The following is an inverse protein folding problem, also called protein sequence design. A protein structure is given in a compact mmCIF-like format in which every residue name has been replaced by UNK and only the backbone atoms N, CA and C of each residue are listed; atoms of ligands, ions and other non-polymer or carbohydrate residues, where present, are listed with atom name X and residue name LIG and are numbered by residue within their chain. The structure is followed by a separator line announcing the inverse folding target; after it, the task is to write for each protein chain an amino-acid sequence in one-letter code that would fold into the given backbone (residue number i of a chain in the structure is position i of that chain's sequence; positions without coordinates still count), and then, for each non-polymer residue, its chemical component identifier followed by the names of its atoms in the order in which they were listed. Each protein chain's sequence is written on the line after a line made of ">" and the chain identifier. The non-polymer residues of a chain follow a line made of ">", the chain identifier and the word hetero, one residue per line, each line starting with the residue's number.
data_IF_409365642413
#
_entry.id   IF_409365642413
#
_cell.length_a   1.000
_cell.length_b   1.000
_cell.length_c   1.000
_cell.angle_alpha   90.00
_cell.angle_beta   90.00
_cell.angle_gamma   90.00
#
_symmetry.space_group_name_H-M   'P 1'
#
loop_
_entity.id
_entity.type
_entity.pdbx_description
1 polymer ?
#
# COMPACT_ATOMS: atom_id res chain seq x y z
N UNK A 1 -12.33 -9.19 -6.60
CA UNK A 1 -11.58 -9.15 -7.13
C UNK A 1 -12.13 -7.85 -7.87
N UNK A 2 -11.53 -6.65 -8.45
CA UNK A 2 -11.82 -5.39 -8.82
C UNK A 2 -11.79 -5.92 -10.37
N UNK A 3 -13.45 -5.58 -11.47
CA UNK A 3 -12.98 -5.57 -12.86
C UNK A 3 -12.92 -4.76 -13.46
N UNK A 4 -11.96 -4.50 -14.65
CA UNK A 4 -11.31 -3.61 -15.21
C UNK A 4 -12.16 -1.97 -15.41
N UNK A 5 -13.61 -2.17 -15.37
CA UNK A 5 -14.50 -1.20 -15.38
C UNK A 5 -14.08 -0.19 -14.10
N UNK A 6 -13.93 -1.13 -13.05
CA UNK A 6 -13.83 -0.56 -11.51
C UNK A 6 -12.27 0.68 -11.30
N UNK A 7 -12.04 0.08 -12.28
CA UNK A 7 -10.36 0.67 -12.35
C UNK A 7 -10.37 2.38 -12.98
N UNK A 8 -11.69 2.30 -14.06
CA UNK A 8 -12.16 3.86 -14.49
C UNK A 8 -12.38 4.61 -13.76
N UNK A 9 -12.98 4.56 -11.99
CA UNK A 9 -13.06 5.59 -11.20
C UNK A 9 -12.05 5.98 -10.44
N UNK A 10 -11.58 7.03 -10.33
CA UNK A 10 -10.32 7.65 -9.84
C UNK A 10 -10.69 7.58 -8.04
N UNK A 11 -11.77 7.23 -7.51
CA UNK A 11 -12.32 6.84 -6.21
C UNK A 11 -11.54 5.38 -5.76
N UNK A 12 -11.93 4.66 -6.78
CA UNK A 12 -11.67 3.41 -7.04
C UNK A 12 -10.44 2.69 -6.98
N UNK A 13 -9.58 3.28 -7.49
CA UNK A 13 -8.48 3.63 -7.69
C UNK A 13 -7.90 3.91 -6.64
N UNK A 14 -8.17 5.40 -6.02
CA UNK A 14 -7.51 6.14 -4.83
C UNK A 14 -7.25 4.50 -3.64
N UNK A 15 -8.20 4.22 -3.28
CA UNK A 15 -8.65 3.00 -2.49
C UNK A 15 -7.89 2.02 -2.77
N UNK A 16 -7.28 1.40 -3.67
CA UNK A 16 -6.46 0.39 -3.98
C UNK A 16 -4.91 1.01 -3.43
N UNK A 17 -4.87 2.39 -3.66
CA UNK A 17 -3.67 2.86 -4.01
C UNK A 17 -3.43 3.13 -2.22
N UNK A 18 -4.09 3.42 -1.66
CA UNK A 18 -3.90 3.52 -0.18
C UNK A 18 -4.36 2.26 0.42
N UNK A 19 -4.51 1.12 0.70
CA UNK A 19 -4.01 -0.24 0.57
C UNK A 19 -2.63 -0.67 0.19
N UNK A 20 -2.43 -0.60 -1.02
CA UNK A 20 -0.99 -0.85 -1.78
C UNK A 20 0.19 0.35 -0.56
N UNK A 21 -0.16 1.27 -0.63
CA UNK A 21 0.72 2.44 0.76
C UNK A 21 0.69 1.35 1.92
N UNK A 22 -0.48 0.87 2.05
CA UNK A 22 -0.85 0.45 3.92
C UNK A 22 0.24 -0.74 3.45
N UNK A 23 0.50 -1.87 2.61
CA UNK A 23 1.22 -2.99 2.62
C UNK A 23 2.63 -2.53 2.60
N UNK A 24 3.21 -1.34 1.76
CA UNK A 24 4.55 -1.41 1.94
C UNK A 24 4.86 -0.70 2.66
N UNK A 25 4.03 0.27 3.84
CA UNK A 25 4.29 1.01 4.86
C UNK A 25 4.26 -0.09 5.74
N UNK A 26 3.48 -1.68 6.00
CA UNK A 26 3.96 -2.15 7.13
C UNK A 26 5.06 -3.43 6.67
N UNK A 27 5.88 -3.75 5.42
CA UNK A 27 6.95 -3.97 5.23
C UNK A 27 8.02 -3.34 5.68
N UNK A 28 8.28 -1.37 5.48
CA UNK A 28 8.63 -0.66 5.85
C UNK A 28 9.23 -0.72 7.25
N UNK A 29 7.94 -0.88 8.16
CA UNK A 29 7.58 -0.97 9.73
C UNK A 29 8.55 -2.44 9.98
N UNK A 30 8.07 -3.81 9.37
CA UNK A 30 8.79 -4.68 10.04
C UNK A 30 10.32 -5.22 9.78
N UNK A 31 10.78 -4.76 8.79
CA UNK A 31 11.95 -5.44 7.93
C UNK A 31 12.92 -4.69 8.77
N UNK A 32 13.84 -5.28 9.37
CA UNK A 32 15.15 -4.78 10.01
C UNK A 32 15.87 -3.89 9.12
N UNK A 33 16.90 -3.09 9.82
CA UNK A 33 17.78 -1.98 9.24
C UNK A 33 19.07 -2.54 9.79
N UNK A 34 19.58 -3.71 10.28
CA UNK A 34 20.66 -4.19 10.43
C UNK A 34 21.28 -5.38 9.00
N UNK A 35 20.55 -5.71 8.49
CA UNK A 35 21.11 -6.59 7.24
C UNK A 35 20.87 -5.55 5.80
N UNK A 36 21.98 -5.67 5.84
CA UNK A 36 22.43 -4.73 4.17
C UNK A 36 21.27 -4.75 3.06
N UNK A 37 21.00 -5.99 2.74
CA UNK A 37 19.66 -6.42 1.90
C UNK A 37 18.27 -6.16 2.35
N UNK A 38 17.98 -6.61 3.74
CA UNK A 38 17.13 -6.07 4.49
C UNK A 38 16.74 -4.38 4.68
N UNK A 39 18.06 -3.54 4.58
CA UNK A 39 17.75 -2.04 4.93
C UNK A 39 17.78 -1.54 3.16
N UNK A 40 17.70 -2.50 2.22
CA UNK A 40 17.50 -1.95 0.47
C UNK A 40 16.28 -2.20 0.48
N UNK A 41 15.51 -3.16 0.90
CA UNK A 41 14.20 -3.74 1.08
C UNK A 41 13.08 -2.58 1.75
N UNK A 42 13.34 -2.59 2.60
CA UNK A 42 12.62 -1.44 3.66
C UNK A 42 12.86 -0.42 3.02
N UNK A 43 13.89 0.31 2.76
CA UNK A 43 14.13 1.80 2.20
C UNK A 43 13.30 2.05 0.93
N UNK A 44 13.22 0.42 -0.11
CA UNK A 44 12.40 1.06 -1.13
C UNK A 44 10.73 0.54 -0.91
N UNK A 45 10.88 -0.09 0.18
CA UNK A 45 9.11 -0.49 0.73
C UNK A 45 8.83 0.85 1.49
N UNK A 46 9.49 1.85 1.95
CA UNK A 46 9.06 3.30 2.34
C UNK A 46 8.79 4.08 1.69
N UNK A 47 9.36 4.16 0.00
CA UNK A 47 9.73 5.00 -1.13
C UNK A 47 8.22 4.84 -1.53
N UNK A 48 7.81 3.19 -1.77
CA UNK A 48 6.93 2.56 -2.17
C UNK A 48 5.47 3.01 -1.76
N UNK A 49 5.51 3.09 -0.10
CA UNK A 49 4.81 3.75 0.78
C UNK A 49 4.23 5.04 0.22
N UNK A 50 5.23 5.83 0.31
CA UNK A 50 5.34 7.02 -0.55
C UNK A 50 4.95 7.31 -1.52
N UNK A 51 4.89 6.84 -2.39
CA UNK A 51 4.41 7.21 -4.00
C UNK A 51 2.99 6.49 -3.77
N UNK A 52 2.51 5.48 -3.36
CA UNK A 52 1.34 5.10 -3.08
C UNK A 52 0.20 6.00 -2.74
N UNK A 53 0.48 6.70 -1.57
CA UNK A 53 0.12 7.60 -0.96
C UNK A 53 0.10 8.95 -1.68
N UNK A 54 0.78 9.02 -2.15
CA UNK A 54 0.64 10.40 -3.07
C UNK A 54 -0.29 10.22 -3.93
N UNK A 55 0.03 9.75 -4.78
CA UNK A 55 -1.12 8.85 -5.88
C UNK A 55 -2.68 8.71 -5.38
N UNK A 56 -2.46 7.95 -4.41
CA UNK A 56 -4.08 8.12 -3.61
C UNK A 56 -4.54 9.65 -3.68
N UNK A 57 -3.92 10.07 -3.18
CA UNK A 57 -4.37 11.82 -3.04
C UNK A 57 -4.30 12.17 -4.56
N UNK A 58 -3.72 12.01 -5.63
CA UNK A 58 -3.74 12.89 -6.49
C UNK A 58 -5.23 12.15 -7.58
N UNK A 59 -5.52 10.68 -7.44
CA UNK A 59 -6.65 10.27 -7.72
C UNK A 59 -8.33 11.30 -6.80
N UNK A 60 -8.24 11.58 -5.95
CA UNK A 60 -9.35 11.79 -5.15
C UNK A 60 -9.20 12.76 -5.35
N UNK A 61 -8.30 14.20 -5.75
CA UNK A 61 -7.90 15.56 -6.61
C UNK A 61 -8.44 15.30 -7.47
N UNK A 62 -8.39 14.73 -8.53
CA UNK A 62 -8.62 14.36 -10.06
C UNK A 62 -10.52 13.95 -10.24
N UNK A 63 -11.11 13.67 -9.14
CA UNK A 63 -12.55 13.71 -8.92
C UNK A 63 -13.31 14.31 -8.84
N UNK A 64 -12.49 15.59 -7.93
CA UNK A 64 -12.94 16.64 -7.61
C UNK A 64 -14.06 17.09 -6.77
N UNK A 65 -14.11 16.04 -5.91
CA UNK A 65 -15.75 16.06 -5.16
C UNK A 65 -15.46 16.69 -3.58
N UNK A 66 -14.55 16.65 -3.30
CA UNK A 66 -13.67 16.87 -1.78
C UNK A 66 -12.52 18.27 -2.52
N UNK A 67 -12.23 18.91 -0.89
CA UNK A 67 -10.94 20.00 -1.22
C UNK A 67 -10.06 19.18 -1.10
N UNK A 68 -8.76 19.16 -1.67
CA UNK A 68 -7.52 18.69 -1.42
C UNK A 68 -7.27 18.43 0.03
N UNK A 69 -7.65 19.29 0.65
CA UNK A 69 -7.26 19.27 2.39
C UNK A 69 -8.03 17.90 2.76
N UNK A 70 -9.17 18.17 2.72
CA UNK A 70 -10.41 17.47 3.01
C UNK A 70 -10.22 15.44 2.71
N UNK A 71 -9.33 15.81 1.11
CA UNK A 71 -8.79 14.28 1.04
C UNK A 71 -7.75 13.63 1.39
N UNK A 72 -6.76 14.84 1.26
CA UNK A 72 -5.49 14.28 2.55
C UNK A 72 -6.01 13.79 4.21
N UNK A 73 -7.07 14.91 5.08
CA UNK A 73 -7.23 14.33 5.75
C UNK A 73 -7.29 12.82 5.90
N UNK A 74 -8.68 12.31 5.26
CA UNK A 74 -9.30 11.54 5.46
C UNK A 74 -8.54 10.11 4.90
N UNK A 75 -7.12 10.65 3.77
CA UNK A 75 -6.77 9.53 3.13
C UNK A 75 -5.30 9.43 4.49
N UNK A 76 -4.71 10.23 5.46
CA UNK A 76 -4.15 9.93 6.48
C UNK A 76 -4.70 9.19 7.91
N UNK A 77 -5.90 9.31 7.54
CA UNK A 77 -6.21 8.40 8.74
C UNK A 77 -6.79 6.90 8.36
N UNK A 78 -7.26 6.79 7.05
CA UNK A 78 -7.71 5.08 6.62
C UNK A 78 -5.65 4.22 6.55
N UNK A 79 -4.84 5.36 5.90
CA UNK A 79 -3.58 4.29 5.76
C UNK A 79 -2.87 3.91 7.14
N UNK A 80 -2.99 4.17 7.83
CA UNK A 80 -2.30 3.52 9.62
C UNK A 80 -3.46 2.31 9.67
N UNK A 81 -4.43 2.50 9.36
CA UNK A 81 -5.47 1.02 9.84
C UNK A 81 -4.64 -0.11 8.23
N UNK A 82 -4.56 0.62 7.64
CA UNK A 82 -4.06 -0.38 6.73
C UNK A 82 -2.49 -1.05 6.84
N UNK A 83 -1.46 -0.27 6.99
CA UNK A 83 -0.64 -0.52 8.01
C UNK A 83 -0.66 -1.85 9.01
N UNK A 84 -1.39 -1.32 9.88
CA UNK A 84 -1.68 -2.26 10.97
C UNK A 84 -2.64 -3.45 10.55
N UNK A 85 -3.33 -3.81 9.76
CA UNK A 85 -3.99 -5.02 9.10
C UNK A 85 -2.79 -5.62 8.63
N UNK A 86 -2.23 -5.06 7.76
CA UNK A 86 -1.05 -6.20 7.34
C UNK A 86 0.49 -5.89 7.80
N UNK A 87 0.43 -5.34 8.64
CA UNK A 87 1.41 -5.83 9.89
C UNK A 87 1.22 -7.04 10.49
N UNK A 88 -0.06 -6.72 11.37
CA UNK A 88 -0.59 -7.92 12.16
C UNK A 88 -0.60 -9.43 10.96
N UNK A 89 -0.89 -9.42 9.71
CA UNK A 89 -0.84 -10.39 8.94
C UNK A 89 1.00 -11.00 8.92
N UNK A 90 1.61 -10.24 9.06
CA UNK A 90 3.31 -10.73 8.52
C UNK A 90 3.46 -11.01 10.09
N UNK A 91 3.12 -10.35 11.19
CA UNK A 91 3.57 -10.87 11.97
C UNK A 91 3.15 -12.65 12.52
N UNK A 92 1.48 -12.56 12.28
CA UNK A 92 1.11 -13.77 12.69
C UNK A 92 1.96 -14.89 11.30
N UNK A 93 1.74 -14.44 10.01
CA UNK A 93 2.77 -15.41 9.24
C UNK A 93 4.05 -15.58 9.90
N UNK A 94 4.73 -14.65 10.34
CA UNK A 94 6.28 -14.98 10.55
C UNK A 94 6.12 -16.01 12.21
N UNK A 95 5.27 -15.81 12.83
CA UNK A 95 5.40 -16.70 13.83
C UNK A 95 4.76 -17.83 13.60
N UNK A 96 3.70 -18.23 12.45
CA UNK A 96 3.26 -19.53 11.90
C UNK A 96 4.26 -20.41 11.33
N UNK A 97 4.87 -19.71 10.68
CA UNK A 97 5.46 -20.30 9.02
C UNK A 97 7.09 -20.10 9.05
N UNK A 98 7.78 -19.00 10.11
CA UNK A 98 9.22 -18.89 9.31
C UNK A 98 8.90 -17.78 8.23
N UNK A 99 7.63 -17.36 7.86
CA UNK A 99 7.99 -16.34 6.82
C UNK A 99 6.87 -15.01 7.05
N UNK A 100 7.31 -14.22 6.60
CA UNK A 100 6.61 -13.09 7.03
C UNK A 100 5.39 -12.96 5.37
N UNK A 101 6.03 -13.85 4.62
CA UNK A 101 4.74 -13.62 3.43
C UNK A 101 3.72 -15.06 3.37
N UNK A 102 2.72 -15.03 3.79
CA UNK A 102 1.94 -15.44 3.83
C UNK A 102 1.20 -15.44 2.50
N UNK A 103 0.15 -16.83 2.25
CA UNK A 103 -0.20 -16.21 0.36
C UNK A 103 -1.12 -15.30 0.12
N UNK A 104 -2.00 -15.27 1.04
CA UNK A 104 -2.75 -13.65 1.25
C UNK A 104 -1.95 -12.96 1.08
N UNK A 105 -0.42 -12.12 1.65
CA UNK A 105 0.30 -11.16 1.75
C UNK A 105 0.87 -11.08 0.51
N UNK A 106 1.27 -12.33 -0.50
CA UNK A 106 1.70 -12.49 -1.82
C UNK A 106 0.68 -11.95 -2.36
N UNK A 107 -0.64 -12.36 -2.68
CA UNK A 107 -1.78 -12.35 -3.48
C UNK A 107 -1.50 -10.39 -3.67
N UNK A 108 -1.74 -9.87 -2.41
CA UNK A 108 -2.03 -8.50 -2.34
C UNK A 108 -0.32 -7.83 -2.88
N UNK A 109 0.68 -8.16 -2.71
CA UNK A 109 1.64 -7.29 -3.44
C UNK A 109 1.75 -7.81 -4.63
N UNK A 110 1.94 -8.66 -5.36
CA UNK A 110 1.26 -9.28 -6.82
C UNK A 110 0.20 -8.29 -7.18
N UNK A 111 -0.70 -8.01 -6.81
CA UNK A 111 -2.07 -6.59 -7.07
C UNK A 111 -1.31 -5.34 -7.15
N UNK A 112 -0.38 -5.16 -5.96
CA UNK A 112 -0.08 -4.02 -5.86
C UNK A 112 1.25 -4.00 -7.15
N UNK A 113 1.95 -5.25 -7.14
CA UNK A 113 3.01 -4.71 -8.46
C UNK A 113 2.32 -4.68 -9.89
N UNK A 114 1.53 -4.93 -9.94
CA UNK A 114 0.46 -4.56 -11.57
C UNK A 114 -0.21 -3.63 -11.40
N UNK A 115 -0.60 -3.06 -10.48
CA UNK A 115 -0.88 -1.65 -10.43
C UNK A 115 -0.01 -0.23 -10.72
N UNK A 116 1.39 -0.79 -9.99
CA UNK A 116 2.33 -0.05 -10.12
C UNK A 116 2.82 0.39 -11.94
N UNK A 117 2.52 -0.98 -12.14
CA UNK A 117 2.74 -0.50 -14.12
C UNK A 117 2.14 0.01 -14.61
N UNK A 118 0.80 -0.11 -14.12
CA UNK A 118 -0.78 0.38 -14.95
C UNK A 118 -0.78 1.76 -14.43
N UNK A 119 -0.52 2.33 -13.80
CA UNK A 119 -1.21 3.54 -12.70
C UNK A 119 0.54 4.64 -12.32
N UNK A 120 1.60 3.90 -12.22
CA UNK A 120 2.33 4.84 -11.89
C UNK A 120 3.61 4.84 -12.70
N UNK A 121 3.67 4.51 -14.18
CA UNK A 121 4.36 4.78 -14.93
C UNK A 121 4.07 6.15 -16.15
#
# INVERSE_FOLDING_TARGET
>A
MLSEDDMTDPFMVSNVLQRCSGLYGSLAKILPKSYSQLSALKENSASLFALYFEKSISMLNAKGQNTPENNLQEISKYIPNYVDVYYRQLEISQRNTGSIFSPWIKREFDHCNKLRDAVLR
#
